data_IF_503880763774
#
_entry.id   IF_503880763774
#
_cell.length_a   1.000
_cell.length_b   1.000
_cell.length_c   1.000
_cell.angle_alpha   90.00
_cell.angle_beta   90.00
_cell.angle_gamma   90.00
#
_symmetry.space_group_name_H-M   'P 1'
#
loop_
_entity.id
_entity.type
_entity.pdbx_description
1 polymer ?
#
# COMPACT_ATOMS: atom_id res chain seq x y z
N UNK A 1 20.06 0.39 -13.67
CA UNK A 1 19.16 1.36 -13.92
C UNK A 1 19.29 2.64 -14.89
N UNK A 2 18.47 3.11 -15.36
CA UNK A 2 18.66 4.65 -15.80
C UNK A 2 18.78 5.48 -14.69
N UNK A 3 19.85 6.43 -15.14
CA UNK A 3 20.48 7.13 -13.79
C UNK A 3 19.09 8.05 -13.24
N UNK A 4 17.97 8.95 -14.06
CA UNK A 4 17.37 9.40 -13.94
C UNK A 4 15.99 8.74 -13.15
N UNK A 5 15.60 7.41 -13.21
CA UNK A 5 14.87 6.23 -12.61
C UNK A 5 15.85 6.28 -11.46
N UNK A 6 16.71 5.94 -11.30
CA UNK A 6 17.75 5.81 -9.76
C UNK A 6 17.03 7.01 -8.85
N UNK A 7 17.31 8.24 -9.50
CA UNK A 7 17.23 9.48 -8.34
C UNK A 7 15.79 9.52 -7.95
N UNK A 8 14.96 8.98 -8.82
CA UNK A 8 14.01 8.95 -8.72
C UNK A 8 13.11 8.15 -7.58
N UNK A 9 13.78 6.89 -7.39
CA UNK A 9 13.71 6.23 -6.84
C UNK A 9 14.04 6.48 -5.63
N UNK A 10 14.84 7.05 -5.18
CA UNK A 10 15.88 7.31 -4.13
C UNK A 10 15.30 8.67 -3.45
N UNK A 11 14.61 9.55 -4.07
CA UNK A 11 13.50 10.60 -3.42
C UNK A 11 12.51 9.76 -2.80
N UNK A 12 11.48 8.69 -3.58
CA UNK A 12 10.92 8.21 -2.96
C UNK A 12 11.04 7.50 -1.78
N UNK A 13 12.40 6.70 -1.69
CA UNK A 13 12.94 6.06 -0.84
C UNK A 13 12.77 6.78 0.61
N UNK A 14 13.15 8.20 0.21
CA UNK A 14 13.09 8.81 1.76
C UNK A 14 11.22 9.43 1.84
N UNK A 15 10.56 9.87 1.29
CA UNK A 15 8.96 10.05 1.37
C UNK A 15 8.96 8.38 1.92
N UNK A 16 9.36 7.71 1.84
CA UNK A 16 8.41 6.74 2.41
C UNK A 16 8.51 6.32 3.99
N UNK A 17 10.07 6.60 4.16
CA UNK A 17 10.37 6.74 5.38
C UNK A 17 9.55 8.03 6.18
N UNK A 18 9.24 8.99 5.78
CA UNK A 18 8.55 10.21 6.13
C UNK A 18 6.91 9.25 6.45
N UNK A 19 6.15 8.25 5.83
CA UNK A 19 5.01 7.97 5.60
C UNK A 19 4.83 6.91 6.75
N UNK A 20 5.66 6.30 7.18
CA UNK A 20 5.85 5.28 8.34
C UNK A 20 4.73 4.94 9.10
N UNK A 21 3.78 6.00 9.26
CA UNK A 21 2.41 5.91 10.41
C UNK A 21 1.43 5.43 9.19
N UNK A 22 1.60 5.62 8.66
CA UNK A 22 0.15 4.60 7.01
C UNK A 22 0.71 3.72 6.95
N UNK A 23 1.98 3.16 6.76
CA UNK A 23 2.42 2.01 6.96
C UNK A 23 2.11 0.98 7.36
N UNK A 24 2.52 1.58 8.80
CA UNK A 24 1.60 1.04 10.21
C UNK A 24 0.19 0.84 10.42
N UNK A 25 -0.42 1.80 10.01
CA UNK A 25 -1.59 1.52 10.28
C UNK A 25 -2.33 0.40 9.18
N UNK A 26 -1.92 0.62 8.24
CA UNK A 26 -2.16 -0.69 7.04
C UNK A 26 -1.60 -2.15 7.52
N UNK A 27 -0.22 -2.02 8.32
CA UNK A 27 0.17 -3.43 8.83
C UNK A 27 -0.80 -3.96 9.73
N UNK A 28 -0.82 -2.89 11.16
CA UNK A 28 -2.23 -3.16 12.18
C UNK A 28 -3.67 -3.48 11.80
N UNK A 29 -4.17 -2.86 11.04
CA UNK A 29 -5.40 -3.49 10.42
C UNK A 29 -5.48 -4.76 9.72
N UNK A 30 -4.56 -5.15 8.99
CA UNK A 30 -4.18 -6.53 8.49
C UNK A 30 -3.09 -7.40 9.10
N UNK A 31 -2.89 -7.46 10.24
CA UNK A 31 -1.83 -7.99 11.20
C UNK A 31 -2.43 -9.37 11.19
N UNK A 32 -3.57 -10.33 10.86
CA UNK A 32 -3.62 -11.33 10.86
C UNK A 32 -3.05 -12.49 9.87
N UNK A 33 -2.02 -11.68 8.88
CA UNK A 33 -1.80 -12.17 7.42
C UNK A 33 0.11 -11.62 7.75
N UNK A 34 0.32 -12.13 8.59
CA UNK A 34 1.62 -11.77 8.44
C UNK A 34 3.05 -12.87 9.19
N UNK A 35 1.92 -13.80 9.00
CA UNK A 35 2.64 -15.14 9.93
C UNK A 35 3.21 -16.44 9.42
N UNK A 36 3.37 -16.04 7.74
CA UNK A 36 4.21 -16.96 7.01
C UNK A 36 5.34 -16.68 5.81
N UNK A 37 5.82 -17.38 4.69
CA UNK A 37 6.61 -16.77 3.40
C UNK A 37 5.33 -16.18 2.64
N UNK A 38 4.41 -16.26 2.86
CA UNK A 38 2.61 -15.73 2.33
C UNK A 38 2.38 -14.25 2.44
N UNK A 39 3.56 -13.61 3.40
CA UNK A 39 3.49 -12.32 4.11
C UNK A 39 3.72 -11.50 3.34
N UNK A 40 5.42 -11.95 2.52
CA UNK A 40 5.51 -10.93 1.55
C UNK A 40 5.13 -10.63 0.52
N UNK A 41 4.30 -11.69 -0.53
CA UNK A 41 3.65 -11.71 -1.61
C UNK A 41 2.38 -10.62 -1.35
N UNK A 42 1.69 -10.85 -0.16
CA UNK A 42 0.82 -9.99 0.55
C UNK A 42 1.34 -8.71 0.15
N UNK A 43 2.48 -8.40 0.61
CA UNK A 43 2.61 -6.85 1.72
C UNK A 43 3.54 -6.37 0.01
N UNK A 44 3.68 -7.35 -1.21
CA UNK A 44 3.90 -6.41 -2.57
C UNK A 44 2.55 -6.22 -2.95
N UNK A 45 1.65 -7.08 -2.98
CA UNK A 45 -0.36 -6.63 -3.12
C UNK A 45 -0.56 -5.30 -2.81
N UNK A 46 -0.47 -5.47 -1.45
CA UNK A 46 -0.93 -3.99 -0.75
C UNK A 46 -0.08 -2.81 -0.94
N UNK A 47 1.44 -3.06 -1.39
CA UNK A 47 2.32 -1.72 -1.62
C UNK A 47 1.83 -1.24 -2.70
N UNK A 48 1.27 -2.12 -3.90
CA UNK A 48 0.81 -1.81 -5.43
C UNK A 48 -0.27 -0.57 -4.81
N UNK A 49 -1.41 -1.62 -4.44
CA UNK A 49 -2.54 -0.88 -4.42
C UNK A 49 -2.49 0.25 -3.39
N UNK A 50 -2.12 0.26 -2.42
CA UNK A 50 -1.38 1.82 -1.80
C UNK A 50 -1.02 3.08 -2.91
N UNK A 51 0.11 2.19 -3.64
CA UNK A 51 0.63 3.36 -4.71
C UNK A 51 -0.73 3.88 -5.97
N UNK A 52 -1.31 2.97 -6.16
CA UNK A 52 -2.10 3.25 -6.90
C UNK A 52 -3.18 4.21 -6.73
N UNK A 53 -3.99 4.07 -5.05
CA UNK A 53 -4.65 5.10 -4.39
C UNK A 53 -4.24 6.34 -4.55
N UNK A 54 -3.19 6.45 -3.91
CA UNK A 54 -2.30 7.67 -3.75
C UNK A 54 -2.35 8.98 -5.23
N UNK A 55 -1.96 7.59 -6.39
CA UNK A 55 -2.23 7.91 -7.78
C UNK A 55 -3.59 8.40 -7.94
N UNK A 56 -4.27 7.23 -8.05
CA UNK A 56 -6.19 7.87 -8.85
C UNK A 56 -6.70 8.79 -7.76
N UNK A 57 -6.23 9.16 -6.42
CA UNK A 57 -6.32 10.58 -6.04
C UNK A 57 -5.94 11.76 -6.64
N UNK A 58 -4.95 11.61 -6.97
CA UNK A 58 -4.19 12.64 -7.41
C UNK A 58 -4.45 13.26 -9.27
N UNK A 59 -4.65 12.14 -9.56
CA UNK A 59 -5.29 11.83 -10.90
C UNK A 59 -6.61 12.32 -11.60
N UNK A 60 -7.92 12.03 -10.56
CA UNK A 60 -9.11 12.19 -10.33
C UNK A 60 -9.60 13.35 -9.66
N UNK A 61 -8.77 13.64 -8.13
CA UNK A 61 -9.02 14.06 -7.64
C UNK A 61 -8.38 15.59 -7.39
N UNK A 62 -7.36 15.49 -7.84
CA UNK A 62 -6.52 16.81 -8.48
C UNK A 62 -5.59 17.13 -6.81
N UNK A 63 -5.94 15.99 -5.46
CA UNK A 63 -5.51 16.03 -4.04
C UNK A 63 -5.04 15.27 -4.05
N UNK A 64 -4.02 14.78 -3.17
CA UNK A 64 -3.48 13.61 -2.06
C UNK A 64 -4.96 13.54 -1.49
N UNK A 65 -5.46 12.07 -0.67
CA UNK A 65 -6.21 11.22 -0.54
C UNK A 65 -6.44 12.04 1.28
N UNK A 66 -7.83 12.35 1.56
CA UNK A 66 -7.77 12.82 2.96
C UNK A 66 -7.43 11.84 3.95
N UNK A 67 -7.36 11.58 5.67
CA UNK A 67 -7.13 10.67 6.31
C UNK A 67 -8.45 9.58 6.55
N UNK A 68 -9.77 10.29 6.05
CA UNK A 68 -11.17 9.73 6.20
C UNK A 68 -10.96 8.57 4.95
N UNK A 69 -10.31 9.25 3.84
CA UNK A 69 -10.69 8.60 2.24
C UNK A 69 -9.81 7.18 2.34
N UNK A 70 -8.18 7.58 2.97
CA UNK A 70 -7.16 6.52 3.43
C UNK A 70 -7.96 5.04 4.39
N UNK A 71 -8.50 6.07 5.54
CA UNK A 71 -9.41 5.05 6.21
C UNK A 71 -10.56 3.78 5.74
N UNK A 72 -11.25 5.11 4.87
CA UNK A 72 -12.19 3.88 3.80
C UNK A 72 -11.68 2.68 3.03
N UNK A 73 -10.27 3.40 2.52
CA UNK A 73 -9.55 2.38 1.29
C UNK A 73 -9.39 1.48 1.85
N UNK A 74 -8.67 1.58 3.15
CA UNK A 74 -7.95 0.78 4.05
C UNK A 74 -8.90 -0.57 4.43
N UNK A 75 -10.08 -0.19 4.98
CA UNK A 75 -11.90 -0.77 5.29
C UNK A 75 -12.03 -1.79 4.24
N UNK A 76 -11.90 -1.31 2.93
CA UNK A 76 -12.07 -1.67 1.61
C UNK A 76 -11.20 -2.72 0.97
N UNK A 77 -9.75 -2.80 1.73
CA UNK A 77 -9.34 -4.12 1.20
C UNK A 77 -8.77 -4.99 2.43
N UNK A 78 -9.13 -4.41 3.05
CA UNK A 78 -9.70 -5.61 4.82
C UNK A 78 -11.37 -6.54 4.45
N UNK A 79 -11.94 -5.78 3.94
CA UNK A 79 -13.26 -6.64 3.38
C UNK A 79 -13.11 -7.86 2.26
N UNK A 80 -12.09 -7.34 1.29
CA UNK A 80 -11.44 -8.33 0.56
C UNK A 80 -10.41 -8.78 0.60
N UNK A 81 -9.74 -9.49 2.35
CA UNK A 81 -8.99 -10.01 2.68
C UNK A 81 -8.89 -11.70 2.08
N UNK A 82 -9.84 -12.26 2.26
CA UNK A 82 -10.58 -13.73 1.48
C UNK A 82 -10.32 -13.99 0.20
N UNK A 83 -10.16 -12.51 -0.77
CA UNK A 83 -9.65 -13.26 -2.19
C UNK A 83 -8.65 -12.91 -2.27
N UNK A 84 -8.01 -12.15 -1.34
CA UNK A 84 -6.39 -11.92 -1.60
C UNK A 84 -5.52 -13.21 -1.08
N UNK A 85 -6.02 -13.82 0.40
CA UNK A 85 -5.73 -14.81 0.59
C UNK A 85 -5.57 -15.92 -0.56
N UNK A 86 -6.51 -15.95 -1.33
CA UNK A 86 -6.85 -17.34 -2.28
C UNK A 86 -6.07 -17.13 -3.50
N UNK A 87 -5.95 -15.78 -3.81
CA UNK A 87 -4.64 -15.30 -5.23
C UNK A 87 -3.43 -15.58 -4.88
N UNK A 88 -2.83 -15.79 -3.29
CA UNK A 88 -1.24 -15.75 -3.29
C UNK A 88 -1.05 -16.73 -2.43
N UNK A 89 -2.29 -17.74 -2.18
CA UNK A 89 -2.31 -19.53 -1.31
C UNK A 89 -3.28 -20.24 -2.76
N UNK A 90 -3.08 -20.50 -3.82
CA UNK A 90 -3.83 -21.30 -4.72
C UNK A 90 -4.04 -22.70 -3.75
#
# INVERSE_FOLDING_TARGET
MDKILENKMNEKINEVFLNSSEISSIVNLLDKLSSNRDSFAYGIFIGRLYNSFYYQCRRILKRNPTEEEFSEFVEMLKSREKEFLKLVFP
#
